data_IF_938214314471
#
_entry.id   IF_938214314471
#
_cell.length_a   1.000
_cell.length_b   1.000
_cell.length_c   1.000
_cell.angle_alpha   90.00
_cell.angle_beta   90.00
_cell.angle_gamma   90.00
#
_symmetry.space_group_name_H-M   'P 1'
#
loop_
_entity.id
_entity.type
_entity.pdbx_description
1 polymer ?
#
# COMPACT_ATOMS: atom_id res chain seq x y z
N UNK A 1 -24.89 -51.67 -44.47
CA UNK A 1 -26.04 -52.66 -43.94
C UNK A 1 -27.04 -52.45 -44.98
N UNK A 2 -28.34 -53.77 -45.13
CA UNK A 2 -29.26 -53.64 -45.55
C UNK A 2 -29.91 -52.31 -45.33
N UNK A 3 -30.84 -51.76 -46.37
CA UNK A 3 -31.74 -50.87 -45.84
C UNK A 3 -33.29 -51.48 -46.42
N UNK A 4 -34.59 -51.32 -45.89
CA UNK A 4 -35.77 -51.38 -45.82
C UNK A 4 -36.09 -51.77 -47.55
N UNK A 5 -35.25 -50.88 -48.27
CA UNK A 5 -35.83 -51.05 -49.74
C UNK A 5 -34.70 -52.05 -49.90
N UNK A 6 -33.53 -52.58 -49.73
CA UNK A 6 -32.95 -53.39 -50.22
C UNK A 6 -33.42 -54.77 -49.62
N UNK A 7 -34.52 -55.22 -48.83
CA UNK A 7 -35.19 -56.36 -48.18
C UNK A 7 -36.19 -56.34 -49.26
N UNK A 8 -36.99 -54.88 -49.73
CA UNK A 8 -37.63 -55.28 -50.81
C UNK A 8 -37.89 -55.65 -51.97
N UNK A 9 -36.40 -55.20 -52.90
CA UNK A 9 -35.86 -55.35 -53.97
C UNK A 9 -34.88 -56.93 -54.39
N UNK A 10 -35.40 -57.86 -52.60
CA UNK A 10 -34.40 -58.46 -53.24
C UNK A 10 -35.31 -60.45 -53.57
N UNK A 11 -34.08 -60.21 -54.97
CA UNK A 11 -35.27 -61.75 -55.84
C UNK A 11 -34.49 -62.70 -55.26
N UNK A 12 -34.88 -63.51 -55.22
CA UNK A 12 -34.73 -65.06 -54.93
C UNK A 12 -34.78 -65.78 -56.19
N UNK A 13 -33.44 -66.64 -55.85
CA UNK A 13 -33.42 -68.15 -57.01
C UNK A 13 -34.22 -68.88 -56.93
N UNK A 14 -35.07 -69.80 -57.83
CA UNK A 14 -36.02 -70.56 -58.19
C UNK A 14 -35.07 -71.86 -57.98
N UNK A 15 -35.25 -72.88 -57.32
CA UNK A 15 -35.06 -74.41 -57.64
C UNK A 15 -35.65 -75.74 -57.25
N UNK A 16 -35.31 -76.74 -57.25
CA UNK A 16 -36.62 -77.18 -57.60
C UNK A 16 -36.69 -78.48 -56.16
N UNK A 17 -38.21 -77.89 -55.53
CA UNK A 17 -38.66 -77.97 -54.13
C UNK A 17 -38.00 -76.85 -53.55
N UNK A 18 -38.57 -75.61 -53.73
CA UNK A 18 -38.30 -74.39 -52.68
C UNK A 18 -39.45 -74.03 -51.85
N UNK A 19 -39.39 -72.51 -51.37
CA UNK A 19 -40.79 -72.14 -50.30
C UNK A 19 -41.12 -72.05 -51.44
N UNK A 20 -42.68 -71.60 -51.03
CA UNK A 20 -43.94 -70.67 -51.45
C UNK A 20 -43.73 -69.60 -51.65
N UNK A 21 -43.38 -69.01 -53.28
CA UNK A 21 -43.39 -67.55 -53.48
C UNK A 21 -44.02 -66.19 -53.05
N UNK A 22 -45.70 -66.77 -52.77
CA UNK A 22 -46.35 -65.54 -52.34
C UNK A 22 -45.94 -66.02 -50.43
N UNK A 23 -45.74 -66.98 -49.95
CA UNK A 23 -45.96 -67.20 -48.65
C UNK A 23 -44.38 -66.25 -47.76
N UNK A 24 -43.32 -66.54 -49.10
CA UNK A 24 -42.21 -65.92 -48.51
C UNK A 24 -42.12 -64.50 -49.08
N UNK A 25 -42.77 -64.02 -50.11
CA UNK A 25 -43.29 -62.53 -49.96
C UNK A 25 -43.86 -61.74 -49.39
N UNK A 26 -45.42 -62.47 -48.60
CA UNK A 26 -45.80 -61.47 -47.62
C UNK A 26 -44.77 -61.38 -46.10
N UNK A 27 -44.14 -62.62 -45.65
CA UNK A 27 -43.27 -62.71 -45.16
C UNK A 27 -42.47 -61.64 -45.04
N UNK A 28 -41.88 -61.32 -46.29
CA UNK A 28 -40.74 -60.63 -46.67
C UNK A 28 -41.00 -58.89 -46.60
N UNK A 29 -42.44 -58.58 -46.97
CA UNK A 29 -43.42 -57.40 -46.56
C UNK A 29 -43.57 -56.55 -45.21
N UNK A 30 -43.71 -57.91 -43.96
CA UNK A 30 -43.97 -57.54 -42.65
C UNK A 30 -42.55 -57.37 -42.18
N UNK A 31 -41.30 -58.42 -42.81
CA UNK A 31 -39.68 -57.55 -42.64
C UNK A 31 -39.44 -56.12 -42.97
N UNK A 32 -39.80 -56.02 -43.80
CA UNK A 32 -39.23 -54.85 -44.75
C UNK A 32 -39.93 -53.68 -43.59
N UNK A 33 -41.22 -53.67 -43.14
CA UNK A 33 -41.95 -52.72 -42.34
C UNK A 33 -41.74 -52.83 -41.30
N UNK A 34 -41.20 -53.86 -40.78
CA UNK A 34 -40.88 -54.15 -39.14
C UNK A 34 -39.31 -53.55 -38.60
N UNK A 35 -38.48 -53.69 -39.90
CA UNK A 35 -36.90 -53.25 -40.04
C UNK A 35 -37.03 -51.61 -40.17
N UNK A 36 -38.17 -51.02 -41.16
CA UNK A 36 -38.26 -49.82 -41.57
C UNK A 36 -38.39 -48.99 -40.28
N UNK A 37 -39.77 -49.36 -39.51
CA UNK A 37 -39.47 -48.83 -38.17
C UNK A 37 -38.31 -48.85 -36.97
N UNK A 38 -37.40 -50.04 -37.11
CA UNK A 38 -36.45 -50.31 -36.19
C UNK A 38 -35.52 -49.44 -36.52
N UNK A 39 -35.17 -49.44 -38.34
CA UNK A 39 -34.07 -48.52 -38.68
C UNK A 39 -34.42 -46.49 -38.18
N UNK A 40 -35.76 -46.73 -38.73
CA UNK A 40 -36.30 -45.18 -38.32
C UNK A 40 -35.78 -44.57 -36.76
N UNK A 41 -36.19 -45.69 -36.32
CA UNK A 41 -35.80 -45.43 -34.64
C UNK A 41 -34.41 -45.51 -34.14
N UNK A 42 -33.60 -46.08 -34.83
CA UNK A 42 -31.82 -46.23 -34.85
C UNK A 42 -31.61 -44.94 -35.15
N UNK A 43 -31.82 -44.65 -36.25
CA UNK A 43 -31.76 -43.19 -36.71
C UNK A 43 -31.72 -41.90 -36.22
N UNK A 44 -33.16 -41.92 -35.71
CA UNK A 44 -33.56 -40.90 -34.55
C UNK A 44 -32.61 -40.78 -33.31
N UNK A 45 -32.54 -42.03 -32.92
CA UNK A 45 -31.70 -42.29 -31.61
C UNK A 45 -29.95 -42.09 -31.79
N UNK A 46 -29.75 -42.43 -32.46
CA UNK A 46 -28.49 -42.07 -33.28
C UNK A 46 -28.18 -40.50 -33.41
N UNK A 47 -29.36 -39.60 -34.10
CA UNK A 47 -29.15 -37.62 -34.24
C UNK A 47 -29.22 -37.53 -32.46
N UNK A 48 -29.96 -37.96 -31.65
CA UNK A 48 -30.37 -37.69 -30.34
C UNK A 48 -28.76 -37.70 -29.70
N UNK A 49 -28.35 -38.73 -29.88
CA UNK A 49 -27.00 -39.24 -29.02
C UNK A 49 -26.04 -38.16 -29.59
N UNK A 50 -25.80 -38.05 -30.95
CA UNK A 50 -24.82 -37.12 -31.38
C UNK A 50 -24.90 -35.64 -30.84
N UNK A 51 -26.21 -35.27 -30.47
CA UNK A 51 -26.60 -33.77 -30.18
C UNK A 51 -26.30 -33.69 -28.46
N UNK A 52 -26.39 -35.07 -27.75
CA UNK A 52 -26.39 -34.89 -26.37
C UNK A 52 -24.77 -35.19 -26.61
N UNK A 53 -23.97 -35.98 -27.14
CA UNK A 53 -22.46 -35.87 -27.21
C UNK A 53 -21.76 -34.61 -27.16
N UNK A 54 -22.72 -33.64 -27.92
CA UNK A 54 -22.21 -32.23 -28.71
C UNK A 54 -22.52 -31.15 -27.76
N UNK A 55 -23.33 -31.31 -26.55
CA UNK A 55 -23.77 -30.51 -25.96
C UNK A 55 -22.35 -30.94 -24.31
N UNK A 56 -22.52 -32.20 -24.02
CA UNK A 56 -21.98 -32.27 -23.72
C UNK A 56 -20.50 -32.15 -23.63
N UNK A 57 -19.60 -32.07 -24.60
CA UNK A 57 -18.50 -31.57 -25.15
C UNK A 57 -18.06 -29.99 -24.72
N UNK A 58 -19.61 -29.19 -25.01
CA UNK A 58 -19.35 -27.35 -25.28
C UNK A 58 -19.61 -27.88 -23.12
N UNK A 59 -20.41 -28.10 -22.31
CA UNK A 59 -20.26 -28.54 -21.11
C UNK A 59 -18.88 -28.28 -20.55
N UNK A 60 -18.30 -29.49 -20.56
CA UNK A 60 -16.76 -29.75 -20.25
C UNK A 60 -16.09 -28.28 -20.90
N UNK A 61 -16.27 -27.97 -22.32
CA UNK A 61 -15.32 -27.22 -22.22
C UNK A 61 -15.61 -25.90 -21.26
N UNK A 62 -16.84 -25.33 -21.15
CA UNK A 62 -17.47 -24.23 -20.72
C UNK A 62 -16.70 -24.58 -19.19
N UNK A 63 -16.52 -26.06 -18.28
CA UNK A 63 -16.25 -26.18 -17.13
C UNK A 63 -14.75 -25.69 -17.28
N UNK A 64 -14.18 -26.71 -18.33
CA UNK A 64 -12.55 -25.85 -18.14
C UNK A 64 -12.32 -24.51 -18.07
N UNK A 65 -12.91 -23.80 -18.91
CA UNK A 65 -12.77 -22.39 -18.98
C UNK A 65 -12.99 -22.00 -17.13
N UNK A 66 -14.39 -21.99 -16.97
CA UNK A 66 -14.73 -21.93 -15.49
C UNK A 66 -14.14 -22.05 -14.62
N UNK A 67 -13.38 -23.38 -14.25
CA UNK A 67 -12.33 -23.66 -13.45
C UNK A 67 -10.95 -22.46 -13.84
N UNK A 68 -10.35 -22.61 -14.80
CA UNK A 68 -9.41 -21.91 -15.16
C UNK A 68 -9.45 -20.73 -14.67
N UNK A 69 -10.63 -19.92 -14.91
CA UNK A 69 -11.14 -18.49 -14.39
C UNK A 69 -10.49 -18.11 -13.48
N UNK A 70 -11.80 -19.09 -12.51
CA UNK A 70 -11.95 -19.42 -10.98
C UNK A 70 -10.25 -19.68 -10.38
N UNK A 71 -9.44 -20.14 -11.02
CA UNK A 71 -8.17 -20.30 -10.41
C UNK A 71 -7.49 -19.39 -10.23
N UNK A 72 -7.42 -18.51 -11.74
CA UNK A 72 -6.96 -16.95 -11.97
C UNK A 72 -7.46 -16.06 -11.08
N UNK A 73 -8.43 -15.84 -11.04
CA UNK A 73 -9.21 -15.13 -9.79
C UNK A 73 -8.94 -15.47 -8.54
N UNK A 74 -8.97 -16.37 -8.16
CA UNK A 74 -7.55 -17.05 -6.83
C UNK A 74 -6.73 -16.04 -7.07
N UNK A 75 -6.26 -16.59 -8.01
CA UNK A 75 -4.37 -16.71 -7.84
C UNK A 75 -4.63 -14.74 -8.19
N UNK A 76 -5.07 -14.13 -8.78
CA UNK A 76 -4.57 -12.68 -8.55
C UNK A 76 -5.31 -12.10 -7.43
N UNK A 77 -6.59 -12.94 -6.71
CA UNK A 77 -6.62 -12.15 -5.52
C UNK A 77 -5.73 -12.27 -4.42
N UNK A 78 -5.08 -13.51 -4.18
CA UNK A 78 -4.38 -13.76 -3.20
C UNK A 78 -2.76 -12.80 -3.64
N UNK A 79 -1.82 -12.84 -4.92
CA UNK A 79 -1.50 -11.93 -4.93
C UNK A 79 -1.70 -10.99 -4.57
N UNK A 80 -2.93 -10.45 -5.31
CA UNK A 80 -2.98 -8.34 -4.94
C UNK A 80 -3.21 -8.55 -3.49
N UNK A 81 -3.49 -9.35 -2.59
CA UNK A 81 -3.18 -9.35 -0.94
C UNK A 81 -2.42 -9.78 -0.16
N UNK A 82 -1.07 -10.36 -1.00
CA UNK A 82 0.64 -10.64 -0.44
C UNK A 82 0.97 -9.03 -0.76
N UNK A 83 0.70 -8.45 -1.92
CA UNK A 83 1.34 -6.98 -2.50
C UNK A 83 0.61 -6.12 -1.61
N UNK A 84 -0.18 -5.77 -1.43
CA UNK A 84 -0.77 -4.66 -0.67
C UNK A 84 -0.47 -5.11 1.45
N UNK A 85 0.29 -6.41 1.26
CA UNK A 85 0.55 -6.45 2.74
C UNK A 85 2.06 -5.97 2.75
N UNK A 86 2.84 -6.09 1.90
CA UNK A 86 4.70 -5.98 1.47
C UNK A 86 4.00 -3.97 1.22
N UNK A 87 3.34 -3.21 0.64
CA UNK A 87 3.08 -2.10 1.02
C UNK A 87 3.21 -1.70 2.09
N UNK A 88 1.74 -1.77 2.77
CA UNK A 88 1.49 -1.34 3.92
C UNK A 88 3.13 -2.09 4.71
N UNK A 89 3.32 -2.95 5.47
CA UNK A 89 4.90 -2.85 5.58
C UNK A 89 5.75 -1.96 5.06
N UNK A 90 5.89 -1.46 4.13
CA UNK A 90 7.30 -0.35 3.24
C UNK A 90 6.56 0.80 3.92
N UNK A 91 5.23 1.29 3.87
CA UNK A 91 4.67 2.67 4.42
C UNK A 91 5.07 2.82 5.94
N UNK A 92 4.70 1.68 6.61
CA UNK A 92 5.28 1.87 8.20
C UNK A 92 6.31 1.73 8.18
N UNK A 93 7.45 1.36 7.43
CA UNK A 93 8.88 1.55 7.95
C UNK A 93 9.04 2.33 7.66
N UNK A 94 8.97 3.32 6.20
CA UNK A 94 9.08 4.89 6.03
C UNK A 94 8.29 5.39 7.17
N UNK A 95 7.30 5.65 7.18
CA UNK A 95 6.99 6.67 8.88
C UNK A 95 7.38 6.05 9.01
N UNK A 96 7.65 5.61 9.59
CA UNK A 96 8.64 4.85 11.57
C UNK A 96 10.39 5.64 11.28
N UNK A 97 10.92 5.45 10.03
CA UNK A 97 11.86 6.61 9.93
C UNK A 97 12.12 7.77 9.87
N UNK A 98 11.02 8.32 9.12
CA UNK A 98 10.91 9.49 8.76
C UNK A 98 10.46 10.26 10.22
N UNK A 99 9.95 9.47 11.17
CA UNK A 99 8.86 10.11 12.62
C UNK A 99 10.96 10.30 13.59
N UNK A 100 11.45 9.07 13.08
CA UNK A 100 13.06 9.14 13.81
C UNK A 100 13.91 10.13 13.49
N UNK A 101 14.03 10.35 12.08
CA UNK A 101 14.84 11.36 11.71
C UNK A 101 14.24 12.82 12.15
N UNK A 102 12.85 13.18 12.07
CA UNK A 102 12.49 14.43 12.22
C UNK A 102 12.32 14.71 14.01
N UNK A 103 12.29 13.30 14.74
CA UNK A 103 12.59 13.62 16.59
C UNK A 103 13.87 13.61 16.59
N UNK A 104 15.21 13.24 15.74
CA UNK A 104 16.33 13.52 16.34
C UNK A 104 17.05 14.77 15.78
N UNK A 105 16.02 15.56 14.25
CA UNK A 105 16.42 17.17 14.03
C UNK A 105 15.88 17.86 15.31
N UNK A 106 14.53 17.62 15.72
CA UNK A 106 13.79 18.17 16.80
C UNK A 106 14.80 18.39 18.28
N UNK A 107 15.59 17.04 18.24
CA UNK A 107 15.98 17.31 19.96
C UNK A 107 17.70 18.10 19.31
N UNK A 108 17.96 18.19 18.10
CA UNK A 108 19.41 18.78 17.84
C UNK A 108 18.92 20.25 17.68
N UNK A 109 17.66 20.60 17.31
CA UNK A 109 17.59 21.93 17.01
C UNK A 109 16.89 22.66 18.46
N UNK A 110 16.24 21.81 19.56
CA UNK A 110 16.45 22.33 20.59
C UNK A 110 17.83 22.16 21.35
N UNK A 111 18.47 21.45 21.27
CA UNK A 111 20.13 21.74 21.97
C UNK A 111 20.28 22.92 21.54
N UNK A 112 20.08 23.22 20.20
CA UNK A 112 21.21 24.18 19.70
C UNK A 112 20.17 25.39 20.27
N UNK A 113 18.63 25.61 20.06
CA UNK A 113 18.17 26.88 21.40
C UNK A 113 18.66 26.84 22.21
N UNK A 114 19.16 26.09 22.71
CA UNK A 114 19.56 25.96 24.28
C UNK A 114 20.61 26.49 24.77
N UNK A 115 21.85 26.32 23.91
CA UNK A 115 23.06 26.86 23.69
C UNK A 115 22.98 28.17 23.40
N UNK A 116 22.20 28.43 22.41
CA UNK A 116 21.78 29.84 21.95
C UNK A 116 21.40 31.04 23.40
N UNK A 117 20.57 30.15 24.01
CA UNK A 117 19.58 30.68 25.58
C UNK A 117 20.60 31.16 26.51
N UNK A 118 21.80 30.04 26.62
CA UNK A 118 22.73 30.20 27.86
C UNK A 118 23.70 31.59 27.19
N UNK A 119 23.94 31.12 25.70
CA UNK A 119 25.11 32.01 25.33
C UNK A 119 24.31 34.03 25.71
N UNK A 120 22.86 33.87 25.34
CA UNK A 120 22.62 34.96 25.44
C UNK A 120 22.18 35.87 27.06
N UNK A 121 22.01 34.73 27.48
CA UNK A 121 22.20 34.91 29.51
C UNK A 121 23.47 35.16 30.07
N UNK A 122 24.81 34.69 29.63
CA UNK A 122 25.18 34.99 29.54
C UNK A 122 26.08 36.69 29.38
N UNK A 123 25.75 37.28 27.87
CA UNK A 123 26.22 37.74 27.53
C UNK A 123 25.35 39.21 28.20
N UNK A 124 24.22 39.00 28.73
CA UNK A 124 22.92 39.83 29.68
C UNK A 124 23.94 40.15 30.56
N UNK A 125 24.52 38.92 31.95
CA UNK A 125 24.72 38.96 32.95
C UNK A 125 26.44 39.81 32.72
N UNK A 126 26.97 39.39 31.22
CA UNK A 126 27.89 40.19 31.18
C UNK A 126 28.21 41.95 30.55
N UNK A 127 26.79 42.08 30.34
CA UNK A 127 26.66 43.61 30.13
C UNK A 127 26.25 44.46 31.58
N UNK A 128 25.18 43.73 32.43
CA UNK A 128 25.25 44.29 33.69
C UNK A 128 26.22 44.43 34.25
N UNK A 129 27.02 43.68 34.28
CA UNK A 129 28.40 43.75 35.65
C UNK A 129 29.56 44.72 34.60
N UNK A 130 29.60 44.69 33.46
CA UNK A 130 29.98 46.00 32.46
C UNK A 130 29.25 47.72 32.88
N UNK A 131 27.99 47.64 32.88
CA UNK A 131 27.38 49.23 33.31
C UNK A 131 27.13 48.96 35.00
N UNK A 132 27.21 48.05 35.55
CA UNK A 132 27.86 48.28 37.03
C UNK A 132 28.91 48.97 37.12
N UNK A 133 29.85 48.29 36.66
CA UNK A 133 31.65 48.91 36.76
C UNK A 133 31.28 50.40 36.33
N UNK A 134 31.05 50.65 35.11
CA UNK A 134 31.18 51.86 34.50
C UNK A 134 30.59 53.05 35.53
N UNK A 135 29.71 52.92 36.28
CA UNK A 135 28.54 53.63 37.13
C UNK A 135 29.30 53.60 38.57
N UNK A 136 29.78 52.44 38.75
CA UNK A 136 30.87 52.66 40.30
C UNK A 136 31.99 53.48 40.03
N UNK A 137 32.81 53.09 38.74
CA UNK A 137 33.62 54.07 38.59
C UNK A 137 33.40 55.80 38.09
N UNK A 138 32.03 55.71 38.05
CA UNK A 138 32.01 57.27 37.76
C UNK A 138 31.39 58.00 38.94
N UNK A 139 30.36 56.96 40.05
CA UNK A 139 30.70 57.63 41.47
C UNK A 139 31.76 57.82 42.20
N UNK A 140 32.80 56.74 41.63
CA UNK A 140 33.65 56.70 42.72
C UNK A 140 35.00 58.30 42.33
N UNK A 141 34.56 58.67 41.01
CA UNK A 141 35.47 59.91 40.87
C UNK A 141 34.60 61.05 41.29
N UNK A 142 33.12 60.95 41.19
CA UNK A 142 32.52 62.43 41.97
C UNK A 142 32.64 62.26 43.71
N UNK A 143 33.07 61.18 43.89
CA UNK A 143 33.10 60.75 45.41
C UNK A 143 34.94 62.03 45.79
N UNK A 144 35.87 61.39 44.76
CA UNK A 144 37.19 62.04 44.98
C UNK A 144 37.14 62.91 44.75
N UNK A 145 35.86 63.79 43.66
CA UNK A 145 35.89 65.11 43.51
C UNK A 145 35.68 66.14 44.66
N UNK A 146 34.55 65.27 45.52
CA UNK A 146 33.85 66.17 46.66
C UNK A 146 34.94 66.08 47.79
N UNK A 147 35.73 65.27 47.76
CA UNK A 147 37.05 65.37 49.05
C UNK A 147 37.57 66.04 48.64
N UNK A 148 38.15 66.28 47.27
CA UNK A 148 39.15 67.57 46.54
C UNK A 148 38.49 68.43 47.58
N UNK A 149 37.75 68.78 47.50
CA UNK A 149 36.33 70.20 47.64
C UNK A 149 36.47 70.11 49.01
N UNK A 150 36.49 69.15 49.82
CA UNK A 150 35.93 69.22 51.43
C UNK A 150 37.72 69.41 52.17
N UNK A 151 39.10 69.33 51.30
CA UNK A 151 40.23 69.41 51.82
C UNK A 151 40.67 70.65 51.87
N UNK A 152 40.34 71.46 50.57
CA UNK A 152 40.55 72.98 50.19
C UNK A 152 39.51 73.73 51.38
N UNK A 153 38.50 73.40 51.84
CA UNK A 153 37.55 74.48 52.98
C UNK A 153 38.33 74.17 54.07
N UNK A 154 39.01 73.37 54.33
CA UNK A 154 39.70 72.32 56.37
C UNK A 154 40.72 73.11 56.14
N UNK A 155 41.87 73.20 55.29
CA UNK A 155 43.27 73.80 54.97
C UNK A 155 42.96 75.31 54.86
N UNK A 156 41.81 76.20 54.52
CA UNK A 156 41.36 77.56 54.60
C UNK A 156 41.34 77.97 55.93
N UNK A 157 40.76 77.00 56.81
CA UNK A 157 40.47 77.05 58.13
C UNK A 157 41.59 77.31 59.39
N UNK A 158 42.67 76.61 58.95
CA UNK A 158 43.52 76.81 60.26
C UNK A 158 44.58 77.98 59.77
N UNK A 159 44.66 78.65 58.69
CA UNK A 159 45.92 79.66 58.78
C UNK A 159 45.42 80.75 58.95
N UNK A 160 44.16 81.44 59.71
CA UNK A 160 43.81 82.28 60.56
C UNK A 160 44.34 82.49 61.99
N UNK A 161 44.72 81.68 62.95
CA UNK A 161 44.93 81.84 64.21
C UNK A 161 45.86 81.05 64.46
N UNK A 162 47.19 82.02 64.03
CA UNK A 162 48.81 82.25 64.97
C UNK A 162 49.22 83.17 64.56
N UNK A 163 49.46 84.23 65.64
CA UNK A 163 50.41 85.14 65.98
C UNK A 163 50.82 86.31 64.99
N UNK A 164 50.37 87.28 64.75
CA UNK A 164 50.08 88.30 66.49
C UNK A 164 51.51 87.88 67.70
N UNK A 165 52.42 88.14 67.35
CA UNK A 165 53.38 88.18 68.59
C UNK A 165 54.83 88.38 68.32
N UNK A 166 55.44 89.50 68.55
CA UNK A 166 56.77 90.05 68.24
C UNK A 166 57.27 90.75 67.00
N UNK A 167 57.37 91.68 67.47
CA UNK A 167 58.48 92.82 67.66
C UNK A 167 59.64 93.28 67.08
N UNK A 168 60.08 93.98 66.71
CA UNK A 168 60.76 95.04 66.74
C UNK A 168 61.13 96.04 65.54
#
# INVERSE_FOLDING_TARGET
MLTPMDIHNKEFKRGFRGYSEEDVDAFMEDIAGDYEKVFRENCELKEQNEKIQDKLNQYEKMEKTMNNTLMLAQQTADNAKVTAQKEADLILQEANNKSKQMMDETLLNLQKSRQELDKLTAQIRAFREKCRAILSSQLRLLDDMTLEGKNKEEVSGDSAEKDKDHNR
#
